data_IF_825022351945
#
_entry.id   IF_825022351945
#
_cell.length_a   1.000
_cell.length_b   1.000
_cell.length_c   1.000
_cell.angle_alpha   90.00
_cell.angle_beta   90.00
_cell.angle_gamma   90.00
#
_symmetry.space_group_name_H-M   'P 1'
#
loop_
_entity.id
_entity.type
_entity.pdbx_description
1 polymer ?
#
# COMPACT_ATOMS: atom_id res chain seq x y z
N UNK A 1 -72.19 36.94 46.90
CA UNK A 1 -72.40 38.67 46.39
C UNK A 1 -71.91 38.45 45.39
N UNK A 2 -71.52 38.91 44.34
CA UNK A 2 -71.48 40.08 42.94
C UNK A 2 -70.05 39.97 42.61
N UNK A 3 -68.92 39.62 41.79
CA UNK A 3 -69.18 39.87 40.40
C UNK A 3 -68.24 39.66 39.84
N UNK A 4 -67.66 39.25 39.00
CA UNK A 4 -67.72 39.58 37.33
C UNK A 4 -66.77 39.47 35.88
N UNK A 5 -66.92 38.93 35.20
CA UNK A 5 -66.14 38.44 34.01
C UNK A 5 -65.26 40.09 33.42
N UNK A 6 -63.68 39.57 32.86
CA UNK A 6 -63.73 40.03 31.39
C UNK A 6 -62.41 39.73 31.07
N UNK A 7 -61.89 39.26 29.96
CA UNK A 7 -61.85 39.60 28.54
C UNK A 7 -61.16 38.29 28.14
N UNK A 8 -61.47 38.23 26.70
CA UNK A 8 -60.51 37.26 25.55
C UNK A 8 -60.11 38.78 24.79
N UNK A 9 -59.07 38.89 24.20
CA UNK A 9 -59.24 38.38 22.75
C UNK A 9 -58.00 37.75 22.28
N UNK A 10 -58.21 37.16 20.76
CA UNK A 10 -57.20 37.44 19.58
C UNK A 10 -56.64 35.98 18.94
N UNK A 11 -56.85 35.57 17.82
CA UNK A 11 -56.59 34.70 16.76
C UNK A 11 -55.14 34.76 16.71
N UNK A 12 -54.05 33.34 16.35
CA UNK A 12 -53.86 33.10 14.91
C UNK A 12 -53.31 31.78 14.33
N UNK A 13 -53.99 31.52 13.26
CA UNK A 13 -53.57 30.19 12.61
C UNK A 13 -52.07 29.67 12.58
N UNK A 14 -51.48 28.56 13.02
CA UNK A 14 -50.78 28.22 11.87
C UNK A 14 -50.81 26.36 12.06
N UNK A 15 -50.87 26.19 10.90
CA UNK A 15 -50.93 24.26 11.13
C UNK A 15 -49.46 24.03 10.50
N UNK A 16 -48.71 23.45 11.37
CA UNK A 16 -47.61 22.96 11.37
C UNK A 16 -47.77 21.84 10.75
N UNK A 17 -47.37 21.52 9.65
CA UNK A 17 -46.90 20.02 8.84
C UNK A 17 -46.29 19.48 9.45
N UNK A 18 -46.19 17.49 10.38
CA UNK A 18 -45.20 17.34 10.83
C UNK A 18 -44.24 16.55 9.49
N UNK A 19 -42.96 16.60 9.59
CA UNK A 19 -42.47 16.07 8.10
C UNK A 19 -41.99 14.70 8.17
N UNK A 20 -42.99 13.86 7.31
CA UNK A 20 -42.39 12.37 7.39
C UNK A 20 -40.83 12.21 7.25
N UNK A 21 -40.16 11.03 8.77
CA UNK A 21 -38.90 11.18 8.81
C UNK A 21 -38.95 9.76 8.35
N UNK A 22 -38.76 9.71 6.67
CA UNK A 22 -38.18 8.81 6.18
C UNK A 22 -36.87 8.01 6.92
N UNK A 23 -36.92 7.00 7.61
CA UNK A 23 -35.77 6.28 8.16
C UNK A 23 -35.25 5.51 7.13
N UNK A 24 -34.38 6.75 6.79
CA UNK A 24 -33.07 6.27 6.37
C UNK A 24 -32.14 5.83 7.32
N UNK A 25 -32.41 4.62 7.78
CA UNK A 25 -31.20 3.70 8.40
C UNK A 25 -30.47 3.38 7.44
N UNK A 26 -29.04 4.21 7.55
CA UNK A 26 -28.04 3.95 7.40
C UNK A 26 -27.93 2.67 8.24
N UNK A 27 -27.73 1.70 6.87
CA UNK A 27 -27.37 -0.10 7.60
C UNK A 27 -26.29 -0.26 7.70
N UNK A 28 -25.76 0.04 9.52
CA UNK A 28 -24.35 -0.02 9.48
C UNK A 28 -23.83 -1.28 9.54
N UNK A 29 -23.69 -2.06 8.50
CA UNK A 29 -22.82 -3.37 8.16
C UNK A 29 -21.65 -3.61 9.00
N UNK A 30 -22.09 -3.58 10.34
CA UNK A 30 -21.08 -4.84 11.35
C UNK A 30 -21.09 -5.82 11.06
N UNK A 31 -19.46 -5.83 10.00
CA UNK A 31 -19.40 -7.22 9.83
C UNK A 31 -18.78 -7.17 10.54
N UNK A 32 -18.56 -8.47 11.71
CA UNK A 32 -17.76 -9.04 12.60
C UNK A 32 -16.60 -9.10 12.01
N UNK A 33 -15.68 -7.99 13.08
CA UNK A 33 -14.28 -8.47 12.81
C UNK A 33 -13.22 -9.23 13.26
N UNK A 34 -12.34 -10.37 12.92
CA UNK A 34 -11.75 -11.02 13.77
C UNK A 34 -10.71 -10.61 14.27
N UNK A 35 -10.22 -10.62 15.30
CA UNK A 35 -9.34 -9.80 15.83
C UNK A 35 -8.01 -11.47 16.66
N UNK A 36 -7.15 -11.37 15.97
CA UNK A 36 -6.06 -12.31 16.53
C UNK A 36 -5.05 -11.63 17.27
N UNK A 37 -4.72 -11.87 18.32
CA UNK A 37 -3.43 -11.64 18.95
C UNK A 37 -2.64 -12.67 18.71
N UNK A 38 -1.00 -12.23 18.66
CA UNK A 38 0.17 -12.55 18.43
C UNK A 38 1.04 -13.47 19.95
N UNK A 39 0.01 -13.49 20.67
CA UNK A 39 0.46 -13.89 21.90
C UNK A 39 1.38 -15.23 21.97
N UNK A 40 1.22 -16.32 20.50
CA UNK A 40 2.05 -17.65 20.48
C UNK A 40 2.52 -17.66 19.13
N UNK A 41 3.00 -16.23 18.78
CA UNK A 41 3.50 -16.25 17.11
C UNK A 41 2.57 -16.36 15.75
N UNK A 42 1.08 -17.25 16.11
CA UNK A 42 0.90 -17.51 15.11
C UNK A 42 0.14 -17.11 14.12
N UNK A 43 0.03 -15.04 14.56
CA UNK A 43 -0.26 -14.24 13.58
C UNK A 43 1.07 -14.59 12.75
N UNK A 44 2.43 -13.82 13.16
CA UNK A 44 3.26 -13.75 12.32
C UNK A 44 3.64 -14.56 11.40
N UNK A 45 3.54 -16.27 11.76
CA UNK A 45 3.63 -17.40 10.78
C UNK A 45 2.89 -17.48 9.84
N UNK A 46 0.95 -16.49 9.74
CA UNK A 46 -0.12 -16.79 8.83
C UNK A 46 0.63 -15.35 7.85
N UNK A 47 1.30 -14.65 8.46
CA UNK A 47 1.51 -13.12 7.52
C UNK A 47 2.98 -13.72 6.92
N UNK A 48 3.69 -14.43 7.42
CA UNK A 48 4.99 -14.94 7.00
C UNK A 48 4.62 -16.04 5.70
N UNK A 49 3.52 -16.95 5.67
CA UNK A 49 3.13 -17.61 4.46
C UNK A 49 2.66 -16.87 3.65
N UNK A 50 2.09 -15.85 3.95
CA UNK A 50 1.48 -15.35 3.09
C UNK A 50 2.70 -14.65 1.93
N UNK A 51 3.66 -14.05 2.34
CA UNK A 51 4.56 -13.12 2.02
C UNK A 51 5.50 -14.29 1.44
N UNK A 52 5.41 -15.48 2.00
CA UNK A 52 6.60 -17.12 1.33
C UNK A 52 5.88 -17.45 -0.31
N UNK A 53 4.50 -17.25 0.13
CA UNK A 53 3.78 -17.63 -1.50
C UNK A 53 3.78 -16.34 -2.71
N UNK A 54 3.81 -15.09 -2.31
CA UNK A 54 4.46 -14.19 -3.44
C UNK A 54 5.64 -14.38 -3.97
N UNK A 55 6.91 -14.42 -2.68
CA UNK A 55 8.11 -14.78 -2.88
C UNK A 55 8.68 -16.20 -4.00
N UNK A 56 7.69 -17.26 -3.39
CA UNK A 56 8.29 -18.67 -4.36
C UNK A 56 7.81 -18.11 -5.49
N UNK A 57 6.74 -17.30 -6.07
CA UNK A 57 6.40 -17.45 -7.56
C UNK A 57 7.43 -16.18 -8.16
N UNK A 58 7.69 -15.09 -7.00
CA UNK A 58 8.41 -14.05 -7.91
C UNK A 58 10.00 -14.26 -7.78
N UNK A 59 10.48 -15.77 -7.01
CA UNK A 59 11.83 -16.22 -7.08
C UNK A 59 11.86 -16.75 -8.62
N UNK A 60 11.21 -17.87 -9.56
CA UNK A 60 11.20 -18.22 -10.03
C UNK A 60 11.61 -17.20 -11.51
N UNK A 61 11.14 -15.92 -11.88
CA UNK A 61 11.35 -15.11 -12.30
C UNK A 61 12.33 -13.88 -12.63
N UNK A 62 12.96 -14.36 -11.35
CA UNK A 62 14.26 -13.55 -11.13
C UNK A 62 15.53 -14.00 -12.02
N UNK A 63 16.37 -12.98 -12.78
CA UNK A 63 17.05 -13.19 -13.11
C UNK A 63 17.47 -13.66 -14.87
N UNK A 64 18.78 -13.60 -15.66
CA UNK A 64 18.95 -13.49 -16.71
C UNK A 64 17.70 -14.75 -17.69
N UNK A 65 17.67 -16.26 -16.60
CA UNK A 65 16.69 -17.09 -16.94
C UNK A 65 15.63 -17.60 -16.47
N UNK A 66 15.06 -16.26 -16.29
CA UNK A 66 13.79 -16.24 -15.25
C UNK A 66 12.38 -17.08 -16.20
N UNK A 67 12.08 -17.90 -15.02
CA UNK A 67 11.14 -18.73 -15.54
C UNK A 67 9.58 -18.10 -15.93
N UNK A 68 9.19 -18.38 -16.98
CA UNK A 68 7.74 -18.07 -17.41
C UNK A 68 6.68 -18.46 -16.40
N UNK A 69 5.28 -17.86 -15.94
CA UNK A 69 4.77 -17.81 -15.07
C UNK A 69 3.46 -17.67 -15.60
N UNK A 70 2.48 -19.31 -15.47
CA UNK A 70 1.09 -19.23 -16.31
C UNK A 70 0.46 -18.50 -15.36
N UNK A 71 -0.54 -17.48 -15.65
CA UNK A 71 -1.80 -17.05 -14.67
C UNK A 71 -3.09 -17.31 -15.52
N UNK A 72 -4.24 -17.72 -14.99
CA UNK A 72 -5.39 -18.28 -15.13
C UNK A 72 -5.91 -16.90 -15.96
N UNK A 73 -6.55 -16.62 -17.10
CA UNK A 73 -6.92 -15.48 -17.37
C UNK A 73 -8.28 -15.76 -16.69
N UNK A 74 -9.23 -15.13 -16.08
CA UNK A 74 -10.48 -14.46 -15.51
C UNK A 74 -11.42 -13.91 -16.31
N UNK A 75 -11.79 -14.38 -17.99
CA UNK A 75 -12.72 -14.07 -18.37
C UNK A 75 -13.94 -14.30 -17.75
N UNK A 76 -14.96 -13.20 -16.94
CA UNK A 76 -15.99 -13.40 -16.43
C UNK A 76 -16.03 -12.33 -15.20
N UNK A 77 -17.15 -11.54 -15.00
CA UNK A 77 -17.70 -10.85 -13.55
C UNK A 77 -16.18 -10.72 -13.08
N UNK A 78 -15.56 -9.44 -12.25
CA UNK A 78 -14.59 -9.42 -11.26
C UNK A 78 -15.47 -9.98 -10.03
N UNK A 79 -14.81 -11.95 -9.64
CA UNK A 79 -14.57 -12.00 -8.20
C UNK A 79 -13.80 -10.93 -7.43
N UNK A 80 -14.65 -10.04 -6.52
CA UNK A 80 -13.94 -9.23 -5.53
C UNK A 80 -13.41 -10.14 -4.92
N UNK A 81 -12.45 -10.89 -4.78
CA UNK A 81 -11.75 -11.62 -3.71
C UNK A 81 -10.91 -10.90 -2.68
N UNK A 82 -11.78 -10.64 -1.45
CA UNK A 82 -11.59 -9.59 -0.47
C UNK A 82 -10.51 -11.04 0.39
N UNK A 83 -8.90 -10.52 -0.50
CA UNK A 83 -7.87 -11.55 -0.28
C UNK A 83 -7.41 -11.49 1.40
N UNK A 84 -8.14 -12.51 1.80
CA UNK A 84 -7.74 -12.55 3.82
C UNK A 84 -6.50 -12.57 4.17
N UNK A 85 -5.27 -12.55 2.95
CA UNK A 85 -4.08 -12.97 3.23
C UNK A 85 -3.23 -11.34 3.78
N UNK A 86 -3.25 -10.64 4.44
CA UNK A 86 -2.35 -9.53 4.96
C UNK A 86 -0.71 -9.57 4.61
N UNK A 87 0.21 -10.48 4.99
CA UNK A 87 1.17 -11.11 4.61
C UNK A 87 1.41 -10.40 2.83
N UNK A 88 0.27 -11.01 2.65
CA UNK A 88 0.47 -10.43 0.29
C UNK A 88 0.30 -9.34 0.18
N UNK A 89 -0.38 -8.81 1.01
CA UNK A 89 -0.77 -6.93 0.77
C UNK A 89 0.58 -6.61 1.04
N UNK A 90 0.76 -6.39 2.45
CA UNK A 90 2.55 -5.81 2.71
C UNK A 90 3.23 -5.85 1.88
N UNK A 91 3.58 -7.35 1.77
CA UNK A 91 4.86 -7.30 0.70
C UNK A 91 4.61 -6.37 -0.97
N UNK A 92 3.49 -6.60 -1.41
CA UNK A 92 2.72 -6.47 -2.58
C UNK A 92 3.01 -4.16 -2.75
N UNK A 93 2.15 -3.90 -1.33
CA UNK A 93 2.49 -2.80 -1.41
C UNK A 93 4.21 -2.34 -1.65
N UNK A 94 5.35 -2.53 -0.84
CA UNK A 94 6.54 -2.60 -1.08
C UNK A 94 6.92 -2.55 -2.08
N UNK A 95 6.52 -3.80 -3.17
CA UNK A 95 7.19 -3.49 -4.30
C UNK A 95 6.22 -2.68 -5.33
N UNK A 96 5.35 -2.31 -5.10
CA UNK A 96 4.57 -1.28 -6.30
C UNK A 96 5.25 0.05 -5.40
N UNK A 97 5.14 0.43 -4.44
CA UNK A 97 6.21 2.08 -4.25
C UNK A 97 7.62 1.41 -4.60
N UNK A 98 8.32 0.58 -4.98
CA UNK A 98 9.44 0.77 -6.09
C UNK A 98 9.10 0.78 -7.48
N UNK A 99 8.21 0.08 -7.28
CA UNK A 99 8.20 0.57 -8.84
C UNK A 99 7.62 1.66 -9.80
N UNK A 100 6.84 2.62 -8.42
CA UNK A 100 6.39 3.68 -8.95
C UNK A 100 7.46 4.73 -8.74
N UNK A 101 8.92 4.55 -7.65
CA UNK A 101 9.93 5.25 -7.60
C UNK A 101 10.82 5.23 -8.93
N UNK A 102 11.42 3.79 -8.93
CA UNK A 102 12.66 3.25 -9.80
C UNK A 102 12.31 3.28 -11.49
N UNK A 103 10.82 2.29 -11.65
CA UNK A 103 10.71 2.07 -12.73
C UNK A 103 11.03 0.22 -13.07
N UNK A 104 11.81 0.27 -11.69
CA UNK A 104 11.99 -1.62 -12.31
C UNK A 104 12.51 -1.94 -10.59
N UNK A 105 13.12 -3.56 -10.27
CA UNK A 105 13.28 -3.62 -8.92
C UNK A 105 12.11 -4.50 -8.28
N UNK A 106 10.79 -4.22 -8.48
CA UNK A 106 9.84 -4.94 -7.74
C UNK A 106 9.81 -6.11 -7.72
N UNK A 107 10.32 -6.98 -8.45
CA UNK A 107 10.46 -8.62 -7.96
C UNK A 107 11.59 -8.34 -7.26
N UNK A 108 12.72 -7.79 -7.09
CA UNK A 108 13.80 -7.83 -5.94
C UNK A 108 13.71 -7.11 -4.90
N UNK A 109 12.84 -6.44 -4.78
CA UNK A 109 12.51 -5.70 -3.62
C UNK A 109 11.56 -6.73 -2.61
N UNK A 110 10.44 -7.49 -3.57
CA UNK A 110 9.71 -8.69 -2.63
C UNK A 110 10.48 -9.54 -1.99
N UNK A 111 11.37 -10.31 -2.69
CA UNK A 111 12.76 -11.20 -2.41
C UNK A 111 13.18 -10.73 -1.40
N UNK A 112 13.44 -9.03 -1.23
CA UNK A 112 14.63 -8.75 -0.21
C UNK A 112 13.79 -8.63 1.15
N UNK A 113 12.38 -8.32 1.09
CA UNK A 113 11.85 -8.00 1.97
C UNK A 113 11.19 -9.66 2.61
N UNK A 114 10.84 -10.44 1.91
CA UNK A 114 11.02 -11.58 2.23
C UNK A 114 11.89 -11.97 2.95
N UNK A 115 12.89 -12.21 2.76
CA UNK A 115 14.61 -12.85 3.18
C UNK A 115 14.31 -11.85 4.80
N UNK A 116 14.21 -10.79 4.73
CA UNK A 116 14.45 -9.55 6.15
C UNK A 116 13.56 -10.59 7.20
N UNK A 117 12.12 -10.43 6.71
CA UNK A 117 11.12 -10.86 7.11
C UNK A 117 11.51 -12.32 8.22
N UNK A 118 12.04 -13.26 7.16
CA UNK A 118 12.21 -14.58 7.70
C UNK A 118 13.43 -14.59 8.56
N UNK A 119 14.36 -13.88 8.30
CA UNK A 119 15.45 -14.44 9.27
C UNK A 119 14.95 -13.39 10.52
N UNK A 120 14.50 -12.16 10.37
CA UNK A 120 13.83 -11.04 11.55
C UNK A 120 12.82 -12.46 12.30
N UNK A 121 11.77 -13.01 12.14
CA UNK A 121 10.98 -13.63 12.59
C UNK A 121 11.92 -14.55 13.23
N UNK A 122 13.07 -15.43 13.05
CA UNK A 122 13.82 -16.13 14.00
C UNK A 122 14.50 -15.89 14.82
N UNK A 123 15.17 -14.61 14.77
CA UNK A 123 16.38 -13.91 15.56
C UNK A 123 15.45 -13.42 16.73
N UNK A 124 13.98 -12.90 16.67
CA UNK A 124 12.67 -12.20 16.91
C UNK A 124 11.96 -13.58 17.89
N UNK A 125 12.00 -14.83 17.56
CA UNK A 125 11.68 -15.96 18.29
C UNK A 125 12.82 -16.45 19.07
N UNK A 126 13.77 -16.36 19.22
CA UNK A 126 15.15 -16.67 19.73
C UNK A 126 15.03 -15.66 21.18
N UNK A 127 13.97 -14.70 21.63
CA UNK A 127 14.00 -13.88 22.14
C UNK A 127 14.68 -12.42 22.21
N UNK A 128 14.78 -12.22 21.06
CA UNK A 128 15.54 -10.91 20.71
C UNK A 128 14.72 -9.44 21.04
N UNK A 129 14.85 -8.43 21.47
CA UNK A 129 14.44 -7.39 21.45
C UNK A 129 13.57 -6.79 19.95
N UNK A 130 12.64 -7.22 19.52
CA UNK A 130 12.47 -6.92 18.22
C UNK A 130 12.42 -5.38 17.14
N UNK A 131 12.58 -4.50 18.65
CA UNK A 131 12.71 -3.18 18.39
C UNK A 131 14.34 -2.45 18.31
N UNK A 132 14.87 -3.32 18.85
CA UNK A 132 16.87 -3.03 18.30
C UNK A 132 16.78 -3.83 17.07
N UNK A 133 16.34 -4.87 16.73
CA UNK A 133 16.51 -5.26 15.39
C UNK A 133 15.70 -4.63 14.29
N UNK A 134 15.24 -3.90 14.22
CA UNK A 134 14.33 -3.32 13.54
C UNK A 134 15.02 -2.18 13.02
N UNK A 135 15.96 -1.11 14.60
CA UNK A 135 16.84 -0.36 14.59
C UNK A 135 17.99 -0.55 13.75
N UNK A 136 18.39 -1.58 14.21
CA UNK A 136 19.55 -2.16 13.21
C UNK A 136 19.66 -2.41 11.85
N UNK A 137 18.50 -2.91 11.36
CA UNK A 137 18.20 -2.86 10.70
C UNK A 137 18.21 -1.65 9.29
N UNK A 138 17.51 -0.89 9.78
CA UNK A 138 17.42 0.41 9.40
C UNK A 138 18.92 1.07 9.10
N UNK A 139 19.86 0.79 10.62
CA UNK A 139 20.95 1.91 10.82
C UNK A 139 21.79 1.40 9.47
N UNK A 140 21.87 -0.25 8.82
CA UNK A 140 22.97 -1.03 8.56
C UNK A 140 21.97 -0.33 7.24
N UNK A 141 20.95 -0.28 6.77
CA UNK A 141 20.24 -0.23 5.63
C UNK A 141 20.71 1.48 4.97
N UNK A 142 20.74 2.32 5.81
CA UNK A 142 21.56 3.73 5.31
C UNK A 142 22.80 3.54 5.38
N UNK A 143 23.57 2.74 5.91
CA UNK A 143 25.15 2.82 5.86
C UNK A 143 25.50 2.38 4.46
N UNK A 144 24.32 0.76 4.28
CA UNK A 144 24.76 -0.03 2.48
C UNK A 144 24.13 0.91 1.32
N UNK A 145 22.98 1.97 1.59
CA UNK A 145 22.78 3.00 0.55
C UNK A 145 23.69 4.29 0.67
N UNK A 146 24.78 4.17 1.14
CA UNK A 146 25.78 5.35 1.09
C UNK A 146 27.02 4.83 -0.08
N UNK A 147 27.18 3.62 0.77
CA UNK A 147 28.18 2.57 -0.16
C UNK A 147 27.72 2.88 -1.31
N UNK A 148 26.45 2.01 -1.51
CA UNK A 148 25.82 1.84 -3.12
C UNK A 148 26.10 3.39 -3.84
N UNK A 149 25.71 4.15 -3.26
CA UNK A 149 26.48 5.35 -4.13
C UNK A 149 27.80 5.50 -4.11
N UNK A 150 28.74 5.27 -3.56
CA UNK A 150 30.10 5.43 -3.91
C UNK A 150 30.79 4.32 -4.79
N UNK A 151 29.95 3.35 -4.98
CA UNK A 151 30.40 2.12 -5.61
C UNK A 151 29.34 3.10 -7.23
N UNK A 152 28.88 3.71 -7.30
CA UNK A 152 28.13 4.16 -8.43
C UNK A 152 28.77 4.68 -9.37
N UNK A 153 28.94 4.19 -10.55
CA UNK A 153 29.66 5.00 -11.75
C UNK A 153 28.72 6.48 -12.50
N UNK A 154 28.98 7.58 -12.57
CA UNK A 154 28.07 8.65 -13.18
C UNK A 154 29.06 8.12 -14.61
N UNK A 155 27.58 8.03 -15.58
CA UNK A 155 28.00 8.07 -17.24
C UNK A 155 27.78 9.64 -17.28
N UNK A 156 28.54 10.25 -18.28
CA UNK A 156 28.24 11.23 -18.71
C UNK A 156 28.68 11.27 -20.17
N UNK A 157 27.42 11.17 -21.08
CA UNK A 157 27.63 10.52 -22.45
C UNK A 157 27.69 12.02 -23.08
N UNK A 158 28.73 12.63 -23.55
CA UNK A 158 28.94 13.70 -24.21
C UNK A 158 28.04 13.51 -25.70
N UNK A 159 28.31 12.42 -26.01
CA UNK A 159 27.22 12.05 -27.34
C UNK A 159 25.94 12.48 -27.51
N UNK A 160 25.29 12.34 -26.60
CA UNK A 160 24.11 12.88 -26.17
C UNK A 160 23.77 14.42 -26.49
N UNK A 161 24.66 15.16 -25.57
CA UNK A 161 25.00 16.10 -25.76
C UNK A 161 25.22 17.12 -27.12
N UNK A 162 26.40 17.03 -27.84
CA UNK A 162 26.31 17.06 -29.07
C UNK A 162 24.82 16.42 -30.22
N UNK A 163 24.36 15.72 -29.81
CA UNK A 163 22.90 15.14 -30.68
C UNK A 163 21.77 16.50 -30.62
N UNK A 164 21.56 16.89 -29.12
CA UNK A 164 20.72 17.63 -29.14
C UNK A 164 21.12 18.86 -29.56
N UNK A 165 22.94 19.36 -29.35
CA UNK A 165 22.59 21.00 -29.81
C UNK A 165 22.92 20.81 -31.06
N UNK A 166 23.40 19.94 -32.04
CA UNK A 166 23.66 19.40 -33.58
C UNK A 166 21.92 19.49 -33.57
N UNK A 167 20.68 19.30 -33.39
CA UNK A 167 19.68 18.89 -33.83
C UNK A 167 18.69 20.15 -33.04
N UNK A 168 19.08 20.83 -32.36
CA UNK A 168 18.65 22.79 -31.60
C UNK A 168 19.01 23.33 -32.83
N UNK A 169 20.75 23.49 -32.85
CA UNK A 169 20.87 24.43 -34.24
C UNK A 169 20.37 24.28 -35.67
N UNK A 170 20.15 22.56 -36.04
CA UNK A 170 19.55 21.99 -37.26
C UNK A 170 18.61 23.24 -37.25
N UNK A 171 17.24 23.40 -35.89
CA UNK A 171 16.14 23.22 -36.06
C UNK A 171 15.82 24.86 -36.09
N UNK A 172 17.02 25.92 -35.62
CA UNK A 172 16.99 27.30 -35.58
C UNK A 172 17.23 27.89 -37.17
N UNK A 173 18.07 26.80 -38.09
CA UNK A 173 18.71 27.15 -39.16
C UNK A 173 17.37 26.72 -40.71
N UNK A 174 16.21 26.03 -39.91
CA UNK A 174 15.28 26.22 -40.85
C UNK A 174 14.27 26.90 -40.40
N UNK A 175 14.80 27.93 -39.79
CA UNK A 175 13.28 29.13 -39.26
C UNK A 175 13.91 30.53 -40.03
N UNK A 176 14.77 30.14 -40.22
CA UNK A 176 15.41 31.10 -41.33
C UNK A 176 15.17 31.23 -43.03
#
# INVERSE_FOLDING_TARGET
MASSLSALPFSDRTFRKKPSSSNFFLRARAAAKEVHFNRDGSVTKKLQAGADMVAKLLGVTLGPKGRNVVLQNKYGPPKIVNDENVGVKLVRQAGAKTNDLAGDGSTTSIILAHGLITEGIKVVSAGTNPIQVARGIERTAKALVLELRSMSRKIVSYLVYMFTDMMTHVINWKRI
#
